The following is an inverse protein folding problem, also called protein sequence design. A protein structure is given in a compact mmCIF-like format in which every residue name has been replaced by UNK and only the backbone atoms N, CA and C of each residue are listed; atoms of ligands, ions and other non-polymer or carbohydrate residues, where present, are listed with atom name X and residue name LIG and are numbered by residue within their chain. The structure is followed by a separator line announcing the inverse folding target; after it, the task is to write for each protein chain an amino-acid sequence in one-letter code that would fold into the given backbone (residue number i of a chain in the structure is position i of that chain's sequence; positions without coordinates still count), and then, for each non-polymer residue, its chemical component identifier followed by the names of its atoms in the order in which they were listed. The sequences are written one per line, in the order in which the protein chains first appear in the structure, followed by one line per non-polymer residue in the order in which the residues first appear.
data_IF_729340037760
#
_entry.id   IF_729340037760
#
_cell.length_a   1.000
_cell.length_b   1.000
_cell.length_c   1.000
_cell.angle_alpha   90.00
_cell.angle_beta   90.00
_cell.angle_gamma   90.00
#
_symmetry.space_group_name_H-M   'P 1'
#
loop_
_entity.id
_entity.type
_entity.pdbx_description
1 polymer ?
#
# COMPACT_ATOMS: atom_id res chain seq x y z
N UNK A 1 12.96 27.21 -68.70
CA UNK A 1 11.93 26.60 -69.63
C UNK A 1 11.24 26.63 -68.85
N UNK A 2 9.73 27.10 -68.48
CA UNK A 2 8.42 27.23 -69.39
C UNK A 2 8.02 26.07 -68.74
N UNK A 3 6.51 26.24 -67.32
CA UNK A 3 5.28 27.01 -67.99
C UNK A 3 4.63 27.03 -66.58
N UNK A 4 4.56 28.66 -66.17
CA UNK A 4 2.95 29.48 -65.75
C UNK A 4 1.66 28.38 -66.06
N UNK A 5 1.09 28.88 -64.64
CA UNK A 5 -0.36 28.76 -65.09
C UNK A 5 -0.80 29.55 -63.78
N UNK A 6 -1.15 30.38 -63.64
CA UNK A 6 -2.58 31.38 -62.53
C UNK A 6 -3.49 30.80 -62.81
N UNK A 7 -4.16 30.57 -61.97
CA UNK A 7 -5.52 31.32 -61.65
C UNK A 7 -6.09 30.70 -60.17
N UNK A 8 -6.34 32.27 -59.68
CA UNK A 8 -7.65 33.19 -59.56
C UNK A 8 -8.47 33.00 -58.31
N UNK A 9 -8.29 34.03 -57.46
CA UNK A 9 -10.06 34.14 -56.95
C UNK A 9 -10.29 33.56 -55.49
N UNK A 10 -10.63 34.22 -54.16
CA UNK A 10 -11.43 35.10 -54.36
C UNK A 10 -11.75 35.19 -52.46
N UNK A 11 -11.45 36.18 -51.87
CA UNK A 11 -12.86 36.74 -50.68
C UNK A 11 -12.82 36.32 -49.59
N UNK A 12 -12.54 36.52 -48.47
CA UNK A 12 -12.99 36.20 -46.94
C UNK A 12 -12.59 37.14 -46.09
N UNK A 13 -12.54 37.94 -46.05
CA UNK A 13 -12.12 39.21 -44.77
C UNK A 13 -13.52 38.93 -44.05
N UNK A 14 -13.09 38.74 -42.75
CA UNK A 14 -13.85 38.59 -41.52
C UNK A 14 -13.37 39.38 -40.34
N UNK A 15 -13.75 40.52 -39.95
CA UNK A 15 -13.04 41.39 -38.79
C UNK A 15 -13.53 40.30 -37.86
N UNK A 16 -12.65 40.20 -36.33
CA UNK A 16 -13.17 40.62 -35.23
C UNK A 16 -12.27 40.85 -33.90
N UNK A 17 -12.25 42.05 -34.05
CA UNK A 17 -11.39 42.63 -32.89
C UNK A 17 -10.46 41.96 -31.62
N UNK A 18 -10.03 42.61 -30.40
CA UNK A 18 -8.50 42.18 -29.61
C UNK A 18 -8.99 41.94 -28.44
N UNK A 19 -7.83 41.21 -27.64
CA UNK A 19 -7.88 41.56 -26.11
C UNK A 19 -8.97 40.95 -24.95
N UNK A 20 -8.50 40.08 -24.49
CA UNK A 20 -8.87 39.92 -22.97
C UNK A 20 -7.63 38.91 -22.73
N UNK A 21 -6.77 38.84 -22.37
CA UNK A 21 -5.85 38.32 -21.79
C UNK A 21 -6.27 37.96 -20.15
N UNK A 22 -7.18 36.70 -20.06
CA UNK A 22 -7.10 36.64 -18.44
C UNK A 22 -6.07 35.28 -18.50
N UNK A 23 -4.96 36.63 -17.69
CA UNK A 23 -4.00 35.71 -16.57
C UNK A 23 -5.49 34.50 -15.73
N UNK A 24 -5.45 33.73 -15.87
CA UNK A 24 -5.81 32.77 -14.68
C UNK A 24 -4.63 32.77 -13.79
N UNK A 25 -4.54 33.41 -12.79
CA UNK A 25 -3.46 33.28 -11.82
C UNK A 25 -3.88 31.81 -11.51
N UNK A 26 -3.14 31.03 -11.56
CA UNK A 26 -2.96 29.64 -10.88
C UNK A 26 -2.75 29.60 -9.46
N UNK A 27 -4.42 29.32 -9.38
CA UNK A 27 -4.83 28.48 -7.86
C UNK A 27 -3.50 27.61 -7.42
N UNK A 28 -3.12 27.75 -6.82
CA UNK A 28 -1.93 26.36 -6.44
C UNK A 28 -2.77 25.76 -5.96
N UNK A 29 -2.94 24.23 -6.16
CA UNK A 29 -3.72 22.97 -5.82
C UNK A 29 -3.50 22.84 -4.53
N UNK A 30 -4.28 23.51 -3.45
CA UNK A 30 -4.46 23.40 -2.15
C UNK A 30 -4.89 22.12 -2.01
N UNK A 31 -4.63 21.37 -1.31
CA UNK A 31 -4.56 19.81 -1.51
C UNK A 31 -5.87 19.73 -0.39
N UNK A 32 -7.08 19.17 -1.29
CA UNK A 32 -7.99 19.30 -0.75
C UNK A 32 -7.84 18.15 0.66
N UNK A 33 -8.10 19.22 1.91
CA UNK A 33 -7.86 18.51 2.80
C UNK A 33 -9.32 17.37 3.11
N UNK A 34 -9.10 16.14 3.56
CA UNK A 34 -10.49 15.27 3.45
C UNK A 34 -10.90 14.97 5.00
N UNK A 35 -12.00 14.98 5.25
CA UNK A 35 -12.74 15.28 6.68
C UNK A 35 -12.06 13.97 7.15
N UNK A 36 -11.86 12.61 6.78
CA UNK A 36 -11.66 11.18 7.05
C UNK A 36 -11.07 10.73 6.26
N UNK A 37 -10.69 9.50 6.84
CA UNK A 37 -9.86 8.43 5.68
C UNK A 37 -10.79 8.10 4.95
N UNK A 38 -12.01 7.17 5.28
CA UNK A 38 -13.09 7.00 4.44
C UNK A 38 -13.63 8.00 3.32
N UNK A 39 -13.46 9.02 3.21
CA UNK A 39 -13.82 10.20 2.33
C UNK A 39 -12.24 9.95 1.44
N UNK A 40 -10.90 10.25 2.32
CA UNK A 40 -9.88 9.81 1.30
C UNK A 40 -10.04 8.94 0.59
N UNK A 41 -10.76 7.59 1.24
CA UNK A 41 -9.91 6.74 -0.02
C UNK A 41 -12.08 6.53 -0.76
N UNK A 42 -12.26 6.98 -1.31
CA UNK A 42 -13.70 6.63 -1.67
C UNK A 42 -13.03 7.93 -2.95
N UNK A 43 -12.43 8.99 -2.67
CA UNK A 43 -11.94 9.71 -3.55
C UNK A 43 -11.18 9.23 -4.34
N UNK A 44 -10.35 8.66 -3.76
CA UNK A 44 -8.93 7.71 -4.28
C UNK A 44 -9.59 6.71 -5.72
N UNK A 45 -10.31 6.29 -4.91
CA UNK A 45 -11.36 4.87 -5.70
C UNK A 45 -12.06 5.68 -6.96
N UNK A 46 -13.08 6.86 -6.86
CA UNK A 46 -13.41 7.54 -7.99
C UNK A 46 -12.46 8.13 -9.30
N UNK A 47 -11.26 8.07 -8.70
CA UNK A 47 -10.01 8.72 -9.84
C UNK A 47 -9.65 7.32 -10.24
N UNK A 48 -9.63 6.21 -9.81
CA UNK A 48 -8.97 4.92 -10.52
C UNK A 48 -10.34 4.62 -11.14
N UNK A 49 -11.93 4.31 -10.75
CA UNK A 49 -12.97 4.17 -11.24
C UNK A 49 -13.07 4.70 -12.62
N UNK A 50 -12.66 5.88 -12.77
CA UNK A 50 -12.93 6.46 -14.07
C UNK A 50 -11.75 6.32 -14.83
N UNK A 51 -10.55 6.26 -14.43
CA UNK A 51 -9.41 5.48 -15.23
C UNK A 51 -9.62 4.08 -16.29
N UNK A 52 -9.94 3.20 -14.90
CA UNK A 52 -10.40 1.71 -15.47
C UNK A 52 -12.13 2.08 -16.84
N UNK A 53 -12.68 3.03 -16.76
CA UNK A 53 -14.03 2.41 -17.43
C UNK A 53 -13.47 3.45 -19.08
N UNK A 54 -12.39 4.53 -18.94
CA UNK A 54 -11.96 4.81 -19.94
C UNK A 54 -11.17 4.15 -20.46
N UNK A 55 -10.06 2.96 -19.63
CA UNK A 55 -8.84 1.90 -20.32
C UNK A 55 -10.32 0.73 -20.87
N UNK A 56 -10.89 0.24 -20.55
CA UNK A 56 -12.45 -0.86 -20.93
C UNK A 56 -12.28 -0.25 -22.65
N UNK A 57 -13.03 0.73 -22.85
CA UNK A 57 -13.19 1.13 -24.18
C UNK A 57 -12.04 1.11 -24.83
N UNK A 58 -10.82 1.51 -24.54
CA UNK A 58 -9.55 1.72 -25.62
C UNK A 58 -9.15 0.11 -26.01
N UNK A 59 -9.24 -0.62 -24.66
CA UNK A 59 -8.82 -2.05 -24.44
C UNK A 59 -10.26 -3.07 -25.33
N UNK A 60 -11.30 -2.67 -25.56
CA UNK A 60 -12.01 -3.43 -26.58
C UNK A 60 -12.06 -3.15 -27.67
N UNK A 61 -11.33 -1.26 -28.19
CA UNK A 61 -11.17 -0.55 -29.47
C UNK A 61 -10.00 -1.41 -29.86
N UNK A 62 -9.36 -2.28 -29.06
CA UNK A 62 -7.69 -3.00 -29.68
C UNK A 62 -6.97 -2.34 -29.36
N UNK A 63 -7.15 -1.66 -28.70
CA UNK A 63 -5.78 -0.20 -28.04
C UNK A 63 -5.00 -0.50 -27.00
N UNK A 64 -4.56 -1.87 -26.63
CA UNK A 64 -3.56 -1.90 -25.47
C UNK A 64 -3.13 -1.13 -24.36
N UNK A 65 -1.95 -0.33 -25.92
CA UNK A 65 -1.13 0.58 -25.43
C UNK A 65 -1.85 1.85 -24.63
N UNK A 66 -3.37 2.03 -25.25
CA UNK A 66 -3.67 3.83 -25.16
C UNK A 66 -4.42 2.88 -23.69
N UNK A 67 -4.59 2.24 -23.71
CA UNK A 67 -5.57 1.60 -22.00
C UNK A 67 -4.41 1.58 -20.96
N UNK A 68 -3.42 1.04 -21.13
CA UNK A 68 -2.41 0.85 -20.25
C UNK A 68 -1.93 2.53 -20.16
N UNK A 69 -1.52 3.05 -20.81
CA UNK A 69 -1.20 4.45 -20.37
C UNK A 69 -2.63 5.21 -19.72
N UNK A 70 -3.65 4.94 -19.95
CA UNK A 70 -4.56 5.68 -18.88
C UNK A 70 -4.83 4.74 -17.86
N UNK A 71 -4.66 3.56 -17.48
CA UNK A 71 -4.34 2.82 -16.31
C UNK A 71 -3.29 3.65 -15.54
N UNK A 72 -2.05 3.99 -16.02
CA UNK A 72 -0.73 4.35 -15.26
C UNK A 72 -1.58 5.87 -14.80
N UNK A 73 -2.05 6.81 -15.52
CA UNK A 73 -1.88 7.70 -15.31
C UNK A 73 -3.05 8.07 -14.09
N UNK A 74 -4.28 7.25 -14.43
CA UNK A 74 -4.88 7.42 -13.25
C UNK A 74 -4.43 6.37 -11.85
N UNK A 75 -3.23 5.50 -12.05
CA UNK A 75 -2.77 5.44 -10.71
C UNK A 75 -1.96 6.40 -9.42
N UNK A 76 -0.88 6.96 -11.30
CA UNK A 76 -0.35 8.36 -10.86
C UNK A 76 -1.36 9.42 -10.19
N UNK A 77 -2.54 9.59 -10.88
CA UNK A 77 -3.28 11.08 -10.44
C UNK A 77 -3.90 10.08 -9.18
N UNK A 78 -4.24 9.34 -8.89
CA UNK A 78 -4.51 8.60 -7.41
C UNK A 78 -3.67 8.95 -6.51
N UNK A 79 -2.24 8.46 -6.78
CA UNK A 79 -1.35 8.73 -5.87
C UNK A 79 -0.56 10.48 -5.56
N UNK A 80 -0.74 11.35 -6.86
CA UNK A 80 -1.12 12.07 -6.18
C UNK A 80 -1.85 12.71 -5.58
N UNK A 81 -1.57 13.58 -4.43
CA UNK A 81 -2.40 14.15 -3.55
C UNK A 81 -2.79 13.09 -1.94
N UNK A 82 -2.06 12.03 -2.17
CA UNK A 82 -1.90 11.31 -1.12
C UNK A 82 -1.20 12.19 0.01
N UNK A 83 -1.89 13.10 1.24
CA UNK A 83 -1.71 13.76 2.32
C UNK A 83 -0.65 12.56 3.60
N UNK A 84 0.12 13.15 3.38
CA UNK A 84 1.20 12.49 5.28
C UNK A 84 0.23 11.69 6.22
N UNK A 85 -0.84 12.70 6.19
CA UNK A 85 -2.11 11.99 7.10
C UNK A 85 -2.71 10.55 6.45
N UNK A 86 -2.79 9.85 5.34
CA UNK A 86 -3.45 9.59 4.52
C UNK A 86 -2.31 8.04 4.35
N UNK A 87 -1.36 8.59 4.46
CA UNK A 87 0.29 7.54 3.93
C UNK A 87 0.15 6.19 4.38
N UNK A 88 -0.10 5.95 5.33
CA UNK A 88 -0.34 4.67 6.08
C UNK A 88 -1.12 4.01 6.35
N UNK A 89 -2.65 4.47 5.26
CA UNK A 89 -3.71 4.05 4.65
C UNK A 89 -3.42 2.13 3.64
N UNK A 90 -3.82 1.32 3.84
CA UNK A 90 -3.64 0.28 3.42
C UNK A 90 -4.03 0.49 1.71
N UNK A 91 -5.12 1.54 1.48
CA UNK A 91 -5.55 1.34 0.10
C UNK A 91 -4.08 2.61 -0.23
N UNK A 92 -3.95 3.62 0.58
CA UNK A 92 -2.69 4.62 -0.11
C UNK A 92 -1.21 3.71 -0.39
N UNK A 93 -1.20 2.57 0.76
CA UNK A 93 0.40 1.64 0.42
C UNK A 93 -0.11 0.84 -1.06
N UNK A 94 -1.72 0.16 -0.99
CA UNK A 94 -1.42 -0.71 -2.26
C UNK A 94 -1.00 0.64 -3.80
N UNK A 95 -1.72 1.73 -3.36
CA UNK A 95 -1.60 2.51 -4.85
C UNK A 95 -0.02 2.67 -5.35
N UNK A 96 1.00 3.11 -3.78
CA UNK A 96 2.06 3.32 -4.07
C UNK A 96 3.17 2.32 -4.56
N UNK A 97 2.30 0.91 -4.30
CA UNK A 97 3.15 -0.21 -4.65
C UNK A 97 2.97 -0.25 -6.16
N UNK A 98 1.52 0.14 -6.35
CA UNK A 98 0.93 -0.34 -7.70
C UNK A 98 2.10 0.99 -8.77
N UNK A 99 2.03 1.75 -8.63
CA UNK A 99 3.23 2.86 -9.18
C UNK A 99 4.58 2.27 -9.36
N UNK A 100 5.35 1.48 -7.88
CA UNK A 100 6.38 0.62 -7.91
C UNK A 100 6.33 -0.52 -8.44
N UNK A 101 5.39 -1.27 -8.76
CA UNK A 101 5.24 -2.82 -9.76
C UNK A 101 5.31 -2.06 -11.29
N UNK A 102 4.66 -0.89 -11.30
CA UNK A 102 4.34 -0.66 -13.33
C UNK A 102 5.41 -0.18 -13.20
N UNK A 103 6.59 0.49 -12.81
CA UNK A 103 7.63 1.08 -12.92
C UNK A 103 9.02 -0.08 -13.15
N UNK A 104 8.91 -1.09 -12.15
CA UNK A 104 9.61 -2.19 -12.47
C UNK A 104 9.37 -3.45 -13.57
N UNK A 105 7.90 -3.07 -14.09
CA UNK A 105 7.64 -4.14 -15.07
C UNK A 105 7.97 -3.11 -16.41
N UNK A 106 7.50 -2.09 -16.51
CA UNK A 106 8.38 -1.42 -17.53
C UNK A 106 9.41 -1.42 -18.10
N UNK A 107 10.37 -1.80 -16.94
CA UNK A 107 11.89 -2.02 -17.12
C UNK A 107 12.09 -2.53 -18.01
N UNK A 108 11.11 -4.31 -17.70
CA UNK A 108 11.27 -5.48 -18.26
C UNK A 108 11.39 -5.57 -20.09
N UNK A 109 12.41 -6.28 -20.70
CA UNK A 109 12.68 -6.11 -22.03
C UNK A 109 11.05 -6.02 -22.76
N UNK A 110 11.64 -5.24 -24.29
CA UNK A 110 10.50 -4.53 -25.07
C UNK A 110 10.12 -5.60 -25.73
N UNK A 111 9.03 -6.16 -25.47
CA UNK A 111 8.17 -6.59 -26.40
C UNK A 111 6.84 -6.23 -26.67
N UNK A 112 5.91 -6.33 -28.07
CA UNK A 112 4.53 -6.14 -27.78
C UNK A 112 3.89 -6.95 -26.92
N UNK A 113 4.36 -8.23 -26.74
CA UNK A 113 3.27 -9.16 -25.83
C UNK A 113 3.51 -8.37 -24.31
N UNK A 114 4.20 -7.28 -23.63
CA UNK A 114 4.83 -6.88 -22.69
C UNK A 114 3.91 -5.90 -22.36
N UNK A 115 3.41 -4.89 -23.68
CA UNK A 115 2.02 -3.94 -22.95
C UNK A 115 0.23 -4.58 -23.43
N UNK A 116 0.35 -5.48 -23.88
CA UNK A 116 -0.66 -6.63 -23.55
C UNK A 116 -0.90 -7.20 -21.69
N UNK A 117 0.00 -8.15 -21.50
CA UNK A 117 0.29 -8.21 -20.00
C UNK A 117 0.06 -7.18 -19.00
N UNK A 118 0.75 -5.96 -19.51
CA UNK A 118 1.14 -4.93 -18.16
C UNK A 118 -0.46 -4.36 -18.37
N UNK A 119 -1.63 -4.46 -19.32
CA UNK A 119 -2.95 -3.82 -18.92
C UNK A 119 -3.77 -5.00 -18.89
N UNK A 120 -3.29 -6.00 -18.97
CA UNK A 120 -4.09 -7.03 -18.31
C UNK A 120 -3.76 -7.04 -16.42
N UNK A 121 -2.35 -7.17 -16.54
CA UNK A 121 -2.13 -6.93 -14.83
C UNK A 121 -2.85 -5.36 -14.32
N UNK A 122 -2.97 -4.22 -15.13
CA UNK A 122 -3.20 -3.06 -14.37
C UNK A 122 -4.68 -3.09 -13.97
N UNK A 123 -5.17 -3.53 -14.90
CA UNK A 123 -7.10 -4.23 -14.61
C UNK A 123 -6.91 -4.81 -13.25
N UNK A 124 -6.58 -6.09 -13.51
CA UNK A 124 -6.43 -7.21 -12.29
C UNK A 124 -6.11 -5.97 -10.70
N UNK A 125 -5.12 -5.25 -10.59
CA UNK A 125 -4.46 -4.40 -9.94
C UNK A 125 -5.27 -3.25 -9.19
N UNK A 126 -6.18 -3.23 -10.41
CA UNK A 126 -7.42 -1.60 -9.66
C UNK A 126 -8.33 -2.76 -9.17
N UNK A 127 -8.88 -3.97 -9.49
CA UNK A 127 -9.63 -4.50 -8.81
C UNK A 127 -9.09 -5.03 -7.62
N UNK A 128 -7.74 -5.05 -7.22
CA UNK A 128 -7.25 -5.07 -5.36
C UNK A 128 -7.51 -3.88 -5.16
N UNK A 129 -6.79 -2.75 -5.39
CA UNK A 129 -7.23 -1.69 -4.79
C UNK A 129 -8.38 -1.22 -4.39
N UNK A 130 -9.44 -1.47 -5.42
CA UNK A 130 -11.00 -1.77 -4.94
C UNK A 130 -11.22 -1.94 -3.46
N UNK A 131 -11.27 -3.31 -3.76
CA UNK A 131 -11.20 -4.21 -2.24
C UNK A 131 -10.23 -4.52 -1.43
N UNK A 132 -9.43 -3.76 -1.61
CA UNK A 132 -8.51 -3.59 -0.15
C UNK A 132 -9.31 -2.37 0.16
N UNK A 133 -9.70 -0.91 -0.41
CA UNK A 133 -9.81 -0.09 0.25
C UNK A 133 -11.50 -0.36 0.78
N UNK A 134 -12.45 -1.34 0.21
CA UNK A 134 -13.91 -1.38 0.20
C UNK A 134 -14.04 -2.15 1.69
N UNK A 135 -12.57 -3.44 1.54
CA UNK A 135 -12.93 -3.89 2.71
C UNK A 135 -12.36 -3.97 3.94
N UNK A 136 -11.46 -2.80 3.71
CA UNK A 136 -10.36 -2.40 4.75
C UNK A 136 -10.50 -1.02 5.24
N UNK A 137 -10.03 -0.02 4.71
CA UNK A 137 -9.93 1.08 5.35
C UNK A 137 -11.34 1.35 5.21
N UNK A 138 -12.57 2.00 4.46
CA UNK A 138 -13.51 2.01 4.59
C UNK A 138 -13.87 2.31 5.67
N UNK A 139 -14.70 0.68 5.98
CA UNK A 139 -15.54 0.27 7.09
C UNK A 139 -14.75 0.30 8.18
N UNK A 140 -13.42 0.44 8.40
CA UNK A 140 -12.80 0.49 9.90
C UNK A 140 -12.25 2.15 10.06
N UNK A 141 -12.58 2.80 9.07
CA UNK A 141 -12.50 3.77 9.34
C UNK A 141 -13.77 4.99 9.19
N UNK A 142 -14.71 4.27 9.10
CA UNK A 142 -15.95 5.18 8.34
C UNK A 142 -16.28 5.86 9.89
N UNK A 143 -16.81 6.90 9.79
CA UNK A 143 -17.08 7.92 10.69
C UNK A 143 -18.71 8.36 10.62
N UNK A 144 -19.67 7.43 11.89
CA UNK A 144 -20.56 7.42 11.85
C UNK A 144 -21.57 6.27 12.63
N UNK A 145 -22.59 7.01 13.37
CA UNK A 145 -23.21 6.39 14.56
C UNK A 145 -23.83 5.25 14.71
N UNK A 146 -24.22 4.86 13.01
CA UNK A 146 -24.63 3.46 12.91
C UNK A 146 -23.79 2.42 12.47
N UNK A 147 -22.39 2.95 12.31
CA UNK A 147 -21.56 1.50 12.69
C UNK A 147 -20.81 1.34 13.86
N UNK A 148 -20.52 2.36 14.64
CA UNK A 148 -20.33 1.96 16.14
C UNK A 148 -20.24 0.88 17.06
N UNK A 149 -21.80 0.21 16.20
CA UNK A 149 -21.34 -1.56 16.81
C UNK A 149 -21.20 -2.43 16.50
N UNK A 150 -20.44 -2.60 15.18
CA UNK A 150 -19.12 -3.35 14.86
C UNK A 150 -18.17 -2.89 15.63
N UNK A 151 -18.16 -4.17 16.51
CA UNK A 151 -17.26 -4.51 17.53
C UNK A 151 -15.73 -5.41 16.62
N UNK A 152 -15.73 -4.54 15.49
CA UNK A 152 -14.60 -4.93 14.32
C UNK A 152 -13.36 -5.49 15.71
N UNK A 153 -12.94 -5.83 16.40
CA UNK A 153 -11.96 -6.37 17.12
C UNK A 153 -10.72 -6.15 16.03
N UNK A 154 -9.24 -5.56 17.49
CA UNK A 154 -8.57 -5.80 16.54
C UNK A 154 -7.73 -6.91 16.01
N UNK A 155 -8.26 -7.80 16.26
CA UNK A 155 -8.09 -9.61 15.86
C UNK A 155 -9.03 -9.49 14.18
N UNK A 156 -9.98 -9.20 14.00
CA UNK A 156 -10.38 -9.03 12.86
C UNK A 156 -9.82 -8.59 12.27
N UNK A 157 -9.45 -6.82 12.38
CA UNK A 157 -8.99 -6.36 11.50
C UNK A 157 -7.41 -6.83 11.29
N UNK A 158 -6.93 -7.17 12.11
CA UNK A 158 -5.25 -8.17 11.80
C UNK A 158 -5.66 -9.21 10.83
N UNK A 159 -6.52 -10.14 10.82
CA UNK A 159 -7.12 -11.36 10.48
C UNK A 159 -6.96 -10.67 8.61
N UNK A 160 -7.96 -9.50 8.16
CA UNK A 160 -8.09 -8.80 7.38
C UNK A 160 -6.84 -8.27 6.73
N UNK A 161 -5.97 -7.54 7.20
CA UNK A 161 -4.79 -7.32 7.09
C UNK A 161 -3.42 -8.12 6.39
N UNK A 162 -4.00 -9.88 7.26
CA UNK A 162 -3.11 -10.71 6.88
C UNK A 162 -3.26 -11.07 5.57
N UNK A 163 -4.85 -10.93 5.28
CA UNK A 163 -5.48 -11.70 4.31
C UNK A 163 -4.66 -10.24 3.49
N UNK A 164 -5.09 -8.94 3.44
CA UNK A 164 -4.18 -8.28 2.28
C UNK A 164 -2.67 -8.69 1.96
N UNK A 165 -2.03 -8.94 2.66
CA UNK A 165 -0.69 -8.98 3.32
C UNK A 165 -0.56 -10.21 1.98
N UNK A 166 -1.14 -11.01 1.63
CA UNK A 166 -1.21 -12.58 1.01
C UNK A 166 -2.08 -11.97 -0.23
N UNK A 167 -2.85 -12.05 -0.51
CA UNK A 167 -3.74 -11.56 -2.06
C UNK A 167 -3.20 -10.74 -2.43
N UNK A 168 -2.01 -9.82 -2.22
CA UNK A 168 -1.18 -8.94 -3.53
C UNK A 168 -0.26 -10.07 -4.32
N UNK A 169 0.50 -10.95 -3.53
CA UNK A 169 1.27 -12.25 -4.02
C UNK A 169 0.29 -13.05 -4.92
N UNK A 170 -1.42 -13.61 -4.53
CA UNK A 170 -2.00 -14.57 -4.97
C UNK A 170 -2.56 -13.63 -6.07
N UNK A 171 -3.22 -12.03 -6.61
CA UNK A 171 -3.40 -11.44 -7.77
C UNK A 171 -2.26 -11.55 -8.60
N UNK A 172 -1.02 -11.28 -7.84
CA UNK A 172 0.42 -11.44 -9.54
C UNK A 172 0.10 -13.06 -10.08
N UNK A 173 0.16 -14.06 -9.13
CA UNK A 173 -0.32 -15.62 -9.57
C UNK A 173 -1.18 -15.63 -10.38
N UNK A 174 -2.51 -15.30 -9.77
CA UNK A 174 -3.67 -15.36 -10.82
C UNK A 174 -3.86 -14.59 -11.89
N UNK A 175 -2.83 -13.61 -11.95
CA UNK A 175 -2.90 -12.86 -13.39
C UNK A 175 -1.92 -12.48 -14.13
N UNK A 176 -1.04 -13.31 -13.38
CA UNK A 176 0.12 -13.08 -14.54
C UNK A 176 1.01 -14.91 -14.56
N UNK A 177 0.08 -15.82 -14.48
CA UNK A 177 0.34 -17.12 -14.68
C UNK A 177 -0.83 -18.17 -14.83
N UNK A 178 -0.68 -19.26 -15.59
CA UNK A 178 -1.69 -20.16 -15.58
C UNK A 178 -1.31 -21.72 -15.40
N UNK A 179 -1.62 -22.63 -14.93
CA UNK A 179 -1.45 -23.80 -14.24
C UNK A 179 -1.67 -24.74 -14.72
N UNK A 180 -0.91 -25.56 -15.31
CA UNK A 180 -1.50 -27.05 -15.39
C UNK A 180 -0.66 -28.05 -15.11
N UNK A 181 -1.47 -28.67 -14.12
CA UNK A 181 -1.00 -29.56 -13.01
C UNK A 181 -0.30 -29.08 -12.24
N UNK A 182 1.23 -29.33 -12.60
CA UNK A 182 1.80 -28.84 -11.56
C UNK A 182 3.26 -27.81 -12.00
N UNK A 183 2.73 -27.63 -13.55
CA UNK A 183 3.35 -27.09 -14.61
C UNK A 183 2.57 -25.08 -14.67
N UNK A 184 3.41 -24.27 -14.18
CA UNK A 184 3.59 -22.99 -14.60
C UNK A 184 3.86 -22.30 -16.02
N UNK A 185 3.24 -21.74 -16.47
CA UNK A 185 3.57 -20.93 -17.19
C UNK A 185 3.18 -19.22 -17.49
N UNK A 186 3.90 -18.89 -17.45
CA UNK A 186 3.61 -17.37 -17.60
C UNK A 186 2.92 -16.44 -18.86
N UNK A 187 2.18 -15.64 -18.10
CA UNK A 187 1.33 -14.78 -19.28
C UNK A 187 2.36 -13.68 -19.52
N UNK A 188 2.72 -13.48 -20.50
CA UNK A 188 3.91 -12.85 -20.77
C UNK A 188 4.95 -13.48 -20.84
N UNK A 189 6.27 -12.62 -20.67
CA UNK A 189 7.31 -13.09 -20.77
C UNK A 189 7.86 -13.55 -18.93
N UNK A 190 8.64 -14.82 -18.87
CA UNK A 190 8.85 -15.43 -17.43
C UNK A 190 9.50 -13.99 -16.56
N UNK A 191 10.37 -13.31 -17.36
CA UNK A 191 10.91 -12.29 -16.67
C UNK A 191 9.72 -11.33 -16.28
N UNK A 192 8.69 -11.04 -16.86
CA UNK A 192 7.58 -9.53 -15.99
C UNK A 192 6.92 -10.67 -15.13
N UNK A 193 6.64 -11.74 -15.01
CA UNK A 193 5.86 -12.55 -14.08
C UNK A 193 6.61 -12.48 -12.48
N UNK A 194 8.17 -13.07 -12.48
CA UNK A 194 9.03 -12.79 -11.81
C UNK A 194 9.56 -11.48 -11.43
N UNK A 195 9.78 -10.15 -11.96
CA UNK A 195 9.55 -9.46 -11.32
C UNK A 195 8.31 -8.22 -10.53
N UNK A 196 7.29 -9.22 -11.09
CA UNK A 196 5.73 -8.49 -10.30
C UNK A 196 6.08 -9.63 -8.73
N UNK A 197 6.13 -10.57 -9.15
CA UNK A 197 6.29 -11.96 -7.65
C UNK A 197 7.57 -11.46 -6.91
N UNK A 198 8.70 -10.82 -7.19
CA UNK A 198 10.08 -10.22 -6.70
C UNK A 198 8.99 -9.49 -5.53
N UNK A 199 8.47 -7.97 -5.92
CA UNK A 199 7.80 -7.09 -5.53
C UNK A 199 6.77 -7.03 -4.66
N UNK A 200 5.84 -7.63 -5.19
CA UNK A 200 4.83 -9.07 -4.05
C UNK A 200 5.38 -9.08 -3.16
N UNK A 201 6.12 -10.43 -3.41
CA UNK A 201 6.70 -11.47 -2.30
C UNK A 201 7.29 -10.19 -1.05
N UNK A 202 8.25 -9.55 -1.60
CA UNK A 202 8.62 -8.95 -0.44
C UNK A 202 8.39 -7.45 0.12
N UNK A 203 6.84 -7.34 -0.36
CA UNK A 203 5.87 -6.66 0.40
C UNK A 203 4.86 -7.39 1.16
N UNK A 204 4.73 -8.83 0.85
CA UNK A 204 4.08 -9.46 1.59
C UNK A 204 4.69 -9.25 2.72
N UNK A 205 6.53 -9.55 2.62
CA UNK A 205 7.08 -9.66 4.07
C UNK A 205 6.96 -8.92 4.77
N UNK A 206 7.15 -7.75 4.19
CA UNK A 206 6.96 -6.31 4.91
C UNK A 206 5.53 -5.73 5.48
N UNK A 207 4.70 -6.08 4.87
CA UNK A 207 3.30 -6.32 5.34
C UNK A 207 3.36 -7.18 6.84
N UNK A 208 3.54 -8.02 6.48
CA UNK A 208 3.71 -9.21 7.61
C UNK A 208 4.63 -9.03 8.91
N UNK A 209 5.78 -8.08 8.50
CA UNK A 209 6.71 -7.66 9.39
C UNK A 209 6.14 -6.75 10.32
N UNK A 210 5.05 -6.08 9.44
CA UNK A 210 4.65 -4.69 10.29
C UNK A 210 3.26 -5.29 11.23
N UNK A 211 2.70 -6.70 10.33
CA UNK A 211 1.50 -7.32 12.14
C UNK A 211 1.54 -7.03 13.21
N UNK A 212 0.64 -7.09 13.91
CA UNK A 212 1.42 -7.24 15.17
C UNK A 212 1.62 -8.70 15.86
N UNK A 213 1.34 -9.59 15.01
CA UNK A 213 1.10 -10.76 15.10
C UNK A 213 2.66 -11.81 14.21
N UNK A 214 3.72 -10.38 13.87
CA UNK A 214 4.63 -10.86 12.84
C UNK A 214 5.69 -11.84 13.46
N UNK A 215 5.31 -12.11 14.66
CA UNK A 215 6.15 -13.15 15.10
C UNK A 215 5.54 -14.79 15.09
N UNK A 216 4.40 -14.90 14.79
CA UNK A 216 3.27 -15.76 14.03
C UNK A 216 3.91 -16.08 13.06
N UNK A 217 4.20 -14.81 12.14
CA UNK A 217 4.63 -15.39 10.88
C UNK A 217 6.34 -15.16 10.71
N UNK A 218 7.07 -15.40 11.76
CA UNK A 218 8.60 -15.04 11.58
C UNK A 218 9.12 -15.60 10.16
N UNK A 219 8.70 -17.16 10.28
CA UNK A 219 9.15 -18.36 9.51
C UNK A 219 8.62 -18.15 8.07
N UNK A 220 7.11 -17.37 7.66
CA UNK A 220 7.15 -17.07 6.64
C UNK A 220 7.39 -15.95 6.08
N UNK A 221 7.67 -15.05 6.78
CA UNK A 221 8.75 -13.57 6.39
C UNK A 221 9.80 -13.80 5.74
N UNK A 222 10.70 -14.57 6.31
CA UNK A 222 11.94 -15.53 5.84
C UNK A 222 12.17 -15.86 4.97
N UNK A 223 10.71 -17.16 4.82
CA UNK A 223 10.82 -17.69 3.56
C UNK A 223 10.39 -16.59 2.38
N UNK A 224 9.24 -16.03 2.32
CA UNK A 224 9.16 -14.99 1.61
C UNK A 224 10.56 -13.92 1.20
N UNK A 225 11.45 -13.53 2.18
CA UNK A 225 12.54 -12.76 2.12
C UNK A 225 13.47 -13.68 0.59
N UNK A 226 13.63 -14.38 1.53
CA UNK A 226 14.50 -15.57 0.89
C UNK A 226 13.83 -15.68 -0.87
N UNK A 227 12.56 -16.23 -0.78
CA UNK A 227 12.33 -16.06 -2.26
C UNK A 227 12.36 -15.03 -3.20
N UNK A 228 12.03 -13.63 -2.72
CA UNK A 228 11.95 -12.62 -3.31
C UNK A 228 13.74 -12.40 -3.82
N UNK A 229 14.87 -12.92 -2.64
CA UNK A 229 16.44 -12.32 -3.10
C UNK A 229 16.45 -13.37 -3.93
N UNK A 230 16.21 -14.77 -4.02
CA UNK A 230 16.18 -15.59 -5.11
C UNK A 230 16.10 -15.31 -6.76
N UNK A 231 14.50 -14.70 -6.39
CA UNK A 231 14.09 -14.17 -8.07
C UNK A 231 14.79 -12.88 -7.84
N UNK A 232 15.34 -11.99 -7.49
CA UNK A 232 15.90 -11.09 -7.75
C UNK A 232 17.57 -11.22 -8.27
N UNK A 233 18.44 -12.15 -7.36
CA UNK A 233 19.63 -12.82 -8.12
C UNK A 233 19.74 -13.43 -9.48
N UNK A 234 18.32 -14.18 -9.64
CA UNK A 234 18.18 -14.45 -10.84
C UNK A 234 17.95 -13.55 -12.12
N UNK A 235 16.81 -12.83 -11.67
CA UNK A 235 16.85 -11.65 -12.81
C UNK A 235 18.13 -10.89 -13.12
N UNK A 236 18.86 -10.64 -12.22
CA UNK A 236 20.11 -10.02 -12.68
C UNK A 236 21.11 -10.75 -13.16
N UNK A 237 21.65 -12.04 -12.73
CA UNK A 237 22.43 -12.62 -12.98
C UNK A 237 22.00 -13.85 -14.20
N UNK A 238 20.97 -13.86 -14.37
CA UNK A 238 20.27 -14.74 -15.29
C UNK A 238 20.80 -16.38 -15.05
N UNK A 239 22.03 -16.76 -13.66
CA UNK A 239 22.69 -17.61 -13.81
C UNK A 239 21.41 -18.96 -12.66
N UNK A 240 22.13 -19.92 -12.26
CA UNK A 240 21.65 -20.84 -11.18
C UNK A 240 20.62 -21.60 -11.54
N UNK A 241 19.92 -21.34 -12.91
CA UNK A 241 19.12 -22.39 -13.40
C UNK A 241 19.46 -23.23 -14.89
N UNK A 242 18.92 -24.25 -15.29
CA UNK A 242 19.57 -25.07 -16.58
C UNK A 242 18.70 -24.23 -17.37
N UNK A 243 17.17 -23.25 -17.75
CA UNK A 243 16.82 -22.21 -18.41
C UNK A 243 15.68 -21.45 -17.72
N UNK A 244 14.87 -20.67 -18.52
CA UNK A 244 13.71 -20.10 -17.79
C UNK A 244 12.81 -20.86 -17.26
N UNK A 245 12.67 -21.63 -17.89
CA UNK A 245 11.33 -22.40 -17.63
C UNK A 245 11.35 -23.43 -16.03
N UNK A 246 12.66 -24.28 -16.54
CA UNK A 246 12.65 -24.45 -14.82
C UNK A 246 12.89 -23.76 -13.71
N UNK A 247 13.84 -22.01 -14.18
CA UNK A 247 13.81 -20.68 -13.40
C UNK A 247 12.01 -20.50 -12.76
N UNK A 248 11.12 -20.24 -13.67
CA UNK A 248 10.11 -20.49 -13.18
C UNK A 248 9.38 -21.17 -12.52
N UNK A 249 9.40 -22.41 -12.83
CA UNK A 249 9.08 -23.26 -11.97
C UNK A 249 9.40 -23.21 -10.35
N UNK A 250 10.86 -23.11 -10.35
CA UNK A 250 11.31 -23.37 -9.17
C UNK A 250 11.09 -21.75 -8.37
N UNK A 251 11.08 -20.38 -8.82
CA UNK A 251 10.99 -19.32 -8.31
C UNK A 251 9.67 -19.69 -7.52
N UNK A 252 8.38 -19.31 -8.40
CA UNK A 252 7.24 -19.70 -8.41
C UNK A 252 6.56 -20.45 -7.64
N UNK A 253 7.40 -21.83 -7.54
CA UNK A 253 7.31 -22.80 -6.65
C UNK A 253 7.60 -22.60 -5.27
N UNK A 254 8.43 -22.13 -4.97
CA UNK A 254 8.75 -21.34 -3.82
C UNK A 254 8.18 -20.36 -3.09
N UNK A 255 8.11 -19.07 -3.93
CA UNK A 255 6.96 -18.04 -3.38
C UNK A 255 5.31 -19.27 -3.06
N UNK A 256 4.96 -19.71 -3.83
CA UNK A 256 3.48 -20.43 -3.45
C UNK A 256 3.98 -21.51 -1.78
N UNK A 257 5.12 -21.78 -1.92
CA UNK A 257 5.59 -22.48 -0.76
C UNK A 257 5.50 -21.66 0.59
N UNK A 258 6.30 -20.53 0.23
CA UNK A 258 6.47 -19.48 1.32
C UNK A 258 5.12 -19.12 2.04
N UNK A 259 4.09 -19.01 1.10
CA UNK A 259 2.58 -18.16 1.19
C UNK A 259 1.50 -19.44 1.76
N UNK A 260 1.88 -20.57 1.00
CA UNK A 260 1.02 -21.92 1.51
C UNK A 260 0.90 -22.59 3.16
N UNK A 261 2.45 -22.48 3.57
CA UNK A 261 2.84 -23.15 4.68
C UNK A 261 3.08 -21.97 5.61
N UNK A 262 2.20 -21.54 6.69
CA UNK A 262 2.28 -21.19 8.08
C UNK A 262 3.77 -22.22 8.02
N UNK A 263 5.09 -21.89 8.32
CA UNK A 263 6.29 -22.54 8.36
C UNK A 263 5.38 -23.90 9.51
N UNK A 264 6.07 -25.30 8.94
CA UNK A 264 5.30 -26.24 10.26
C UNK A 264 6.82 -26.75 10.87
N UNK A 265 7.63 -25.41 11.01
CA UNK A 265 8.73 -25.96 11.84
C UNK A 265 8.89 -25.75 13.24
N UNK A 266 8.20 -24.71 13.92
CA UNK A 266 7.70 -24.73 15.28
C UNK A 266 6.76 -26.00 16.06
N UNK A 267 7.58 -27.43 15.14
CA UNK A 267 7.12 -28.42 16.00
C UNK A 267 8.34 -28.63 17.58
N UNK A 268 6.90 -28.86 18.67
CA UNK A 268 7.15 -29.46 19.45
C UNK A 268 8.50 -29.56 20.38
N UNK A 269 8.97 -28.12 20.15
CA UNK A 269 9.27 -27.61 21.77
C UNK A 269 8.35 -26.92 22.82
N UNK A 270 8.86 -27.90 23.92
CA UNK A 270 8.24 -27.13 24.97
C UNK A 270 9.15 -26.43 25.79
N UNK A 271 9.48 -25.78 24.99
CA UNK A 271 10.75 -24.12 25.71
C UNK A 271 9.20 -23.21 25.05
N UNK A 272 8.75 -22.74 26.54
CA UNK A 272 8.05 -21.17 26.75
C UNK A 272 8.36 -20.57 26.07
N UNK A 273 8.27 -20.19 24.77
CA UNK A 273 8.77 -19.04 24.35
C UNK A 273 7.22 -18.37 24.53
N UNK A 274 7.97 -17.20 25.19
CA UNK A 274 6.76 -16.47 25.68
C UNK A 274 6.00 -15.57 24.41
N UNK A 275 4.56 -16.30 24.38
CA UNK A 275 3.93 -15.57 23.21
C UNK A 275 3.57 -14.13 22.97
N UNK A 276 4.29 -13.00 22.43
CA UNK A 276 4.36 -11.60 22.83
C UNK A 276 2.93 -11.14 23.02
N UNK A 277 2.90 -11.05 24.32
CA UNK A 277 1.97 -10.54 24.99
C UNK A 277 1.46 -9.08 24.93
N UNK A 278 0.07 -8.65 24.15
CA UNK A 278 -0.02 -7.53 24.06
C UNK A 278 -0.70 -7.38 25.20
N UNK A 279 -0.51 -6.29 26.19
CA UNK A 279 -1.41 -5.78 26.99
C UNK A 279 -1.36 -3.91 26.60
N UNK A 280 -2.82 -3.96 27.58
CA UNK A 280 -3.18 -1.99 27.42
C UNK A 280 -2.35 -1.29 28.48
N UNK A 281 -1.36 -0.37 28.36
CA UNK A 281 -0.84 0.29 29.05
C UNK A 281 -1.87 1.38 29.57
N UNK A 282 -2.72 1.52 29.09
CA UNK A 282 -3.67 2.55 29.48
C UNK A 282 -4.91 2.02 30.13
N UNK A 283 -5.11 2.77 31.16
CA UNK A 283 -5.97 2.39 32.18
C UNK A 283 -7.37 3.14 31.69
N UNK A 284 -7.00 4.21 31.47
CA UNK A 284 -8.52 5.46 30.86
C UNK A 284 -7.58 6.15 29.70
N UNK A 285 -8.58 7.08 29.40
CA UNK A 285 -7.76 7.47 28.19
C UNK A 285 -7.32 8.61 28.81
N UNK A 286 -6.25 9.42 27.86
CA UNK A 286 -5.48 10.40 28.51
C UNK A 286 -5.27 11.50 27.64
N UNK A 287 -5.45 13.09 27.82
CA UNK A 287 -5.15 13.87 26.77
C UNK A 287 -4.27 14.13 27.02
N UNK A 288 -3.81 14.80 25.64
CA UNK A 288 -1.89 15.27 25.26
C UNK A 288 -2.08 16.25 25.10
N UNK A 289 -2.24 17.42 25.50
CA UNK A 289 -1.88 18.34 25.20
C UNK A 289 -0.69 19.16 24.44
N UNK A 290 -1.06 20.73 23.71
CA UNK A 290 0.18 21.16 22.89
C UNK A 290 1.12 21.17 23.44
N UNK A 291 2.17 20.59 23.36
CA UNK A 291 3.60 21.21 23.84
C UNK A 291 4.22 20.84 25.43
N UNK A 292 2.85 19.34 25.72
CA UNK A 292 3.19 18.68 26.98
C UNK A 292 3.60 17.45 26.36
N UNK A 293 4.68 16.98 27.22
CA UNK A 293 4.98 15.44 27.43
C UNK A 293 4.31 14.66 28.57
N UNK A 294 3.80 13.70 28.34
CA UNK A 294 3.28 12.54 28.54
C UNK A 294 3.21 11.21 28.90
N UNK A 295 4.00 10.87 30.11
CA UNK A 295 4.51 9.25 30.38
C UNK A 295 3.72 8.52 30.73
N UNK A 296 4.16 7.04 29.99
CA UNK A 296 2.73 6.05 30.56
C UNK A 296 3.70 5.07 31.05
N UNK A 297 3.61 4.99 32.26
CA UNK A 297 4.30 3.41 32.44
C UNK A 297 3.65 2.22 32.63
N UNK A 298 4.64 1.50 32.26
CA UNK A 298 4.81 -0.10 31.65
C UNK A 298 4.16 -0.84 33.20
N UNK A 299 3.71 -1.44 33.22
CA UNK A 299 3.18 -2.89 34.68
C UNK A 299 4.54 -3.20 35.33
N UNK A 300 5.51 -3.35 33.79
CA UNK A 300 6.89 -4.02 34.09
C UNK A 300 7.62 -3.63 32.91
N UNK A 301 8.95 -3.42 33.08
CA UNK A 301 10.11 -3.19 32.17
C UNK A 301 9.96 -4.79 31.02
N UNK A 302 10.03 -4.25 30.18
CA UNK A 302 9.82 -5.66 29.23
C UNK A 302 10.37 -5.01 28.02
N UNK A 303 11.14 -6.21 26.84
CA UNK A 303 11.36 -5.67 25.67
C UNK A 303 10.20 -5.67 24.60
N UNK A 304 9.86 -4.52 24.22
CA UNK A 304 8.92 -3.60 23.26
C UNK A 304 9.05 -4.03 21.79
N UNK A 305 8.46 -4.56 21.60
CA UNK A 305 8.31 -4.92 19.77
C UNK A 305 7.57 -3.61 19.17
N UNK A 306 6.62 -3.56 19.62
CA UNK A 306 5.24 -2.44 18.90
C UNK A 306 4.38 -1.86 19.91
N UNK A 307 4.19 -0.65 19.32
CA UNK A 307 3.48 0.36 20.06
C UNK A 307 1.71 0.08 19.19
N UNK A 308 0.88 -0.24 19.95
CA UNK A 308 -0.51 1.07 18.57
C UNK A 308 -1.38 1.46 19.05
N UNK A 309 -1.37 2.21 18.84
CA UNK A 309 -1.73 3.36 19.79
C UNK A 309 -3.09 4.29 18.88
N UNK A 310 -4.33 4.37 19.86
CA UNK A 310 -5.44 5.18 19.20
C UNK A 310 -5.69 6.73 19.89
N UNK A 311 -5.59 7.62 18.85
CA UNK A 311 -5.52 8.52 18.98
C UNK A 311 -6.81 9.68 18.59
N UNK A 312 -7.21 10.64 18.55
CA UNK A 312 -8.41 11.63 18.34
C UNK A 312 -7.49 12.86 18.26
N UNK A 313 -7.53 13.69 17.64
CA UNK A 313 -7.60 15.33 17.76
C UNK A 313 -8.51 16.00 18.44
N UNK A 314 -8.73 16.65 18.95
CA UNK A 314 -9.27 17.67 20.17
C UNK A 314 -9.83 18.63 19.13
N UNK A 315 -11.04 18.83 18.51
CA UNK A 315 -11.11 20.16 18.01
C UNK A 315 -10.49 20.45 16.87
N UNK A 316 -9.24 20.25 16.56
CA UNK A 316 -8.22 20.28 15.61
C UNK A 316 -7.33 19.10 15.64
N UNK A 317 -6.58 19.27 14.21
CA UNK A 317 -5.48 18.08 13.75
C UNK A 317 -4.39 17.99 14.83
N UNK A 318 -3.72 16.90 15.75
CA UNK A 318 -2.53 16.71 16.81
C UNK A 318 -1.45 16.14 15.98
N UNK A 319 -0.41 16.25 16.37
CA UNK A 319 1.03 15.98 16.51
C UNK A 319 1.79 15.87 17.69
N UNK A 320 2.06 13.84 17.47
CA UNK A 320 2.55 13.93 18.56
C UNK A 320 4.17 13.18 18.53
N UNK A 321 5.31 13.00 19.12
CA UNK A 321 6.22 11.84 18.79
C UNK A 321 5.86 10.78 20.25
N UNK A 322 6.54 9.49 19.68
CA UNK A 322 6.49 8.26 20.82
C UNK A 322 8.15 8.27 21.19
N UNK A 323 8.53 8.49 22.10
CA UNK A 323 9.58 8.29 22.45
C UNK A 323 10.07 7.43 23.71
N UNK A 324 10.81 6.30 23.21
CA UNK A 324 11.47 5.21 23.89
C UNK A 324 12.51 5.05 24.74
N UNK A 325 13.69 5.56 25.69
CA UNK A 325 14.65 5.63 26.74
C UNK A 325 15.13 6.69 25.49
N UNK A 326 14.71 7.49 25.22
CA UNK A 326 14.97 9.28 25.37
C UNK A 326 15.00 9.11 23.63
N UNK A 327 14.58 8.14 22.46
CA UNK A 327 14.99 8.27 21.41
C UNK A 327 13.50 8.01 20.77
N UNK A 328 13.30 9.15 20.03
CA UNK A 328 11.84 8.68 18.91
C UNK A 328 11.78 7.77 18.17
N UNK A 329 10.94 6.91 18.27
CA UNK A 329 10.61 5.64 17.64
C UNK A 329 9.62 5.78 16.65
N UNK A 330 8.76 7.27 16.83
CA UNK A 330 8.10 7.53 15.95
C UNK A 330 7.12 8.76 15.79
N UNK A 331 6.40 9.58 14.51
CA UNK A 331 5.50 10.36 15.34
C UNK A 331 4.80 10.09 14.59
N UNK A 332 3.71 10.80 15.34
CA UNK A 332 1.76 10.32 15.04
C UNK A 332 1.25 11.79 14.42
N UNK A 333 1.06 11.42 13.59
CA UNK A 333 -0.17 12.79 12.70
C UNK A 333 -1.76 12.24 13.39
N UNK A 334 -2.44 12.71 14.53
CA UNK A 334 -3.54 12.82 14.77
C UNK A 334 -4.65 13.57 14.06
N UNK A 335 -5.77 13.20 13.33
CA UNK A 335 -6.77 13.81 12.90
C UNK A 335 -7.95 14.07 13.72
N UNK A 336 -8.67 14.65 13.69
CA UNK A 336 -10.03 15.17 14.97
C UNK A 336 -11.09 13.92 14.94
N UNK A 337 -10.47 12.84 14.37
CA UNK A 337 -11.50 11.18 14.25
C UNK A 337 -10.38 9.97 14.85
N UNK A 338 -10.41 9.03 15.43
CA UNK A 338 -9.61 8.50 15.41
C UNK A 338 -9.23 7.58 14.85
N UNK A 339 -7.96 7.22 14.61
CA UNK A 339 -7.25 6.11 13.54
C UNK A 339 -6.31 5.48 14.64
N UNK A 340 -5.84 3.71 14.37
CA UNK A 340 -4.80 3.62 15.09
C UNK A 340 -4.14 3.40 14.66
N UNK A 341 -2.96 3.65 15.66
CA UNK A 341 -1.25 4.52 14.71
C UNK A 341 -0.49 2.75 15.05
N UNK A 342 0.80 2.17 14.26
CA UNK A 342 1.59 1.19 14.65
C UNK A 342 2.52 1.58 14.82
N UNK A 343 3.56 1.80 15.96
CA UNK A 343 4.82 2.64 16.11
C UNK A 343 5.83 1.41 16.38
N UNK A 344 7.09 0.70 15.60
CA UNK A 344 8.00 0.32 16.17
C UNK A 344 8.99 0.47 16.94
N UNK A 345 9.46 -0.12 18.00
CA UNK A 345 10.03 0.09 19.20
C UNK A 345 11.30 -0.82 19.03
N UNK A 346 11.38 -1.27 19.12
CA UNK A 346 12.35 -2.80 19.10
C UNK A 346 13.43 -2.56 20.10
N UNK A 347 12.61 -2.07 21.45
CA UNK A 347 13.46 -2.03 22.79
C UNK A 347 13.45 -2.04 24.19
N UNK A 348 13.82 -2.64 25.05
CA UNK A 348 13.70 -2.92 26.28
C UNK A 348 13.09 -1.50 26.91
N UNK A 349 12.12 -1.26 27.94
CA UNK A 349 11.60 -0.34 28.36
C UNK A 349 10.55 -0.77 29.63
N UNK A 350 10.73 0.34 30.81
CA UNK A 350 9.84 0.35 31.88
C UNK A 350 8.13 1.35 31.31
N UNK A 351 8.90 2.18 30.73
CA UNK A 351 8.10 3.54 30.21
C UNK A 351 7.89 3.75 28.67
N UNK A 352 6.85 4.71 28.51
CA UNK A 352 6.87 5.41 26.95
C UNK A 352 6.28 6.38 26.97
N UNK A 353 7.00 7.67 26.44
CA UNK A 353 6.72 9.42 26.43
C UNK A 353 6.30 9.60 25.02
N UNK A 354 5.00 10.67 25.01
CA UNK A 354 4.33 11.00 24.32
C UNK A 354 4.57 11.98 24.20
N UNK A 355 5.11 12.92 23.09
CA UNK A 355 5.65 14.50 22.98
C UNK A 355 4.85 15.33 22.23
N UNK A 356 3.57 15.73 22.70
CA UNK A 356 3.41 16.78 21.90
C UNK A 356 3.94 17.74 21.36
N UNK A 357 3.81 17.86 19.74
CA UNK A 357 4.89 18.94 18.81
C UNK A 357 3.81 19.72 18.54
N UNK A 358 2.06 19.75 18.42
CA UNK A 358 1.17 20.66 18.36
C UNK A 358 -0.38 19.58 18.19
N UNK A 359 -1.11 20.97 18.26
CA UNK A 359 -2.75 20.61 19.01
C UNK A 359 -2.97 19.54 19.96
N UNK A 360 -4.16 19.32 20.30
CA UNK A 360 -4.34 18.29 21.30
C UNK A 360 -5.27 16.97 20.94
N UNK A 361 -4.62 15.79 21.79
CA UNK A 361 -4.90 14.81 20.85
C UNK A 361 -5.33 14.17 22.49
N UNK A 362 -6.88 13.46 22.55
CA UNK A 362 -7.25 12.10 23.02
C UNK A 362 -6.69 10.88 22.71
N UNK A 363 -5.73 10.35 23.62
CA UNK A 363 -5.00 8.74 23.10
C UNK A 363 -5.88 8.19 24.03
N UNK A 364 -6.66 7.59 23.50
CA UNK A 364 -8.23 6.44 23.64
C UNK A 364 -7.60 5.27 24.31
N UNK A 365 -6.15 4.91 23.43
CA UNK A 365 -5.90 3.27 23.95
C UNK A 365 -3.85 3.19 23.46
N UNK A 366 -3.30 2.36 24.38
CA UNK A 366 -1.90 2.38 23.96
C UNK A 366 -1.88 0.76 24.48
N UNK A 367 -1.94 0.26 23.22
CA UNK A 367 -1.18 -1.37 23.48
C UNK A 367 0.17 -1.86 23.11
N UNK A 368 0.51 -2.68 24.22
CA UNK A 368 1.96 -2.28 24.17
C UNK A 368 2.69 -4.19 23.46
N UNK A 369 3.02 -4.31 22.53
CA UNK A 369 3.30 -5.87 22.16
C UNK A 369 4.49 -5.72 22.52
N UNK A 370 4.81 -7.02 23.72
CA UNK A 370 5.75 -7.34 23.70
C UNK A 370 6.38 -8.81 23.90
N UNK A 371 7.48 -8.84 24.07
CA UNK A 371 8.06 -10.51 24.57
C UNK A 371 7.69 -10.85 25.62
#
# INVERSE_FOLDING_TARGET
MKNTLMILGLVGLMVTSPLMAETKINKTNTATEYDSVSSFCRDRLSVLKNAYRQAEIEAQAGNPGVSAAILEKGLVDAANRISPRYAQTLTSKAIQRGITLLNELKVTADSKQKTRAINHFLFNYFLFIENVSNRLDIPYFQTGSAFSRVSASNAQFERLFVNFASEQVKMVLDTMSTEDGRTIYPIGSPTLLLTALRVTTQAMANDLSESIFAMRYACTIQALETASQDIAFYLNTRASYADEFVAVQELVGAVKRATAKGCASYGNDSYGEAQPKTTDALRSSITLYSGTTQQVRLNSGRYIKKLIISAEGIRNDAMFDVVVNGDVKGTIYVPGRDPSYFVTVEDYADSIELVSRGGNALVSRILVVAE
#
